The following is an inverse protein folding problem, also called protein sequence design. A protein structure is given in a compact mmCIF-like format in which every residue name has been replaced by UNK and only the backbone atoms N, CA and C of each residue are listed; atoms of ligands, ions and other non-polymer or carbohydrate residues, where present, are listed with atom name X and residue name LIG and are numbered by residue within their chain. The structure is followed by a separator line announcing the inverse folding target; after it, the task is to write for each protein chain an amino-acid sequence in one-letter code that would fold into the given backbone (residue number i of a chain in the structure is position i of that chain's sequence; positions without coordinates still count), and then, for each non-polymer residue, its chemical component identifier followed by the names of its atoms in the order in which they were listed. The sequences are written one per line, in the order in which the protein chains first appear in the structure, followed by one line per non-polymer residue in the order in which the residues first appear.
data_IF_465542800836
#
_entry.id   IF_465542800836
#
_cell.length_a   1.000
_cell.length_b   1.000
_cell.length_c   1.000
_cell.angle_alpha   90.00
_cell.angle_beta   90.00
_cell.angle_gamma   90.00
#
_symmetry.space_group_name_H-M   'P 1'
#
loop_
_entity.id
_entity.type
_entity.pdbx_description
1 polymer ?
#
# COMPACT_ATOMS: atom_id res chain seq x y z
N UNK A 1 13.29 8.58 9.31
CA UNK A 1 12.90 7.64 9.61
C UNK A 1 11.75 7.48 10.51
N UNK A 2 10.67 6.42 10.14
CA UNK A 2 9.75 6.08 10.45
C UNK A 2 9.33 4.96 11.71
N UNK A 3 9.26 5.12 12.67
CA UNK A 3 8.71 4.13 13.48
C UNK A 3 7.86 3.18 13.55
N UNK A 4 7.84 2.29 12.85
CA UNK A 4 6.60 1.09 12.65
C UNK A 4 6.08 0.87 14.35
N UNK A 5 5.20 0.81 14.87
CA UNK A 5 4.24 0.43 15.78
C UNK A 5 3.34 -0.43 15.88
N UNK A 6 2.99 -1.14 14.84
CA UNK A 6 2.20 -2.21 14.47
C UNK A 6 0.82 -1.85 13.70
N UNK A 7 0.63 -3.21 13.46
CA UNK A 7 -0.19 -3.31 12.37
C UNK A 7 -1.90 -4.03 12.99
N UNK A 8 -2.76 -3.53 12.18
CA UNK A 8 -4.73 -4.44 12.84
C UNK A 8 -5.06 -4.55 11.06
N UNK A 9 -5.30 -5.67 11.28
CA UNK A 9 -5.93 -6.22 9.83
C UNK A 9 -7.38 -6.24 10.38
N UNK A 10 -8.55 -5.65 9.24
CA UNK A 10 -9.86 -5.02 9.75
C UNK A 10 -10.61 -5.47 7.85
N UNK A 11 -11.63 -5.53 8.46
CA UNK A 11 -12.52 -5.12 7.56
C UNK A 11 -12.93 -3.74 7.39
N UNK A 12 -13.50 -3.15 5.98
CA UNK A 12 -13.41 -1.90 5.83
C UNK A 12 -14.79 -1.25 5.66
N UNK A 13 -15.30 -0.61 6.25
CA UNK A 13 -16.64 -0.25 6.73
C UNK A 13 -17.26 0.87 5.49
N UNK A 14 -16.45 1.46 4.95
CA UNK A 14 -16.33 2.45 3.58
C UNK A 14 -15.57 2.49 2.90
N UNK A 15 -15.38 3.27 1.89
CA UNK A 15 -14.07 3.08 0.96
C UNK A 15 -13.63 3.78 1.80
N UNK A 16 -12.03 3.40 1.24
CA UNK A 16 -10.63 4.13 1.35
C UNK A 16 -9.41 3.94 0.40
N UNK A 17 -8.85 4.80 0.45
CA UNK A 17 -7.74 5.18 -0.16
C UNK A 17 -6.46 3.79 0.20
N UNK A 18 -6.05 3.76 -0.92
CA UNK A 18 -5.04 2.39 -0.48
C UNK A 18 -3.56 2.83 -0.28
N UNK A 19 -3.10 3.50 0.19
CA UNK A 19 -1.43 3.98 0.47
C UNK A 19 -0.49 2.80 -0.28
N UNK A 20 -0.39 2.03 0.01
CA UNK A 20 0.43 0.91 -0.96
C UNK A 20 0.07 1.39 -3.01
N UNK A 21 -0.89 1.41 -2.82
CA UNK A 21 -1.65 1.24 -4.46
C UNK A 21 -0.95 2.58 -4.62
N UNK A 22 -1.21 3.93 -3.87
CA UNK A 22 -0.45 5.29 -3.87
C UNK A 22 0.83 5.10 -4.40
N UNK A 23 1.82 4.28 -3.52
CA UNK A 23 3.01 4.43 -3.63
C UNK A 23 3.81 4.03 -4.65
N UNK A 24 2.46 2.58 -5.23
CA UNK A 24 3.02 1.90 -6.40
C UNK A 24 2.63 2.60 -7.70
N UNK A 25 1.79 3.22 -7.57
CA UNK A 25 1.60 4.41 -9.23
C UNK A 25 2.62 5.37 -9.22
N UNK A 26 3.19 5.77 -8.03
CA UNK A 26 3.99 6.89 -7.72
C UNK A 26 5.25 6.17 -8.68
N UNK A 27 5.83 4.90 -8.04
CA UNK A 27 7.20 4.13 -8.39
C UNK A 27 6.74 4.00 -9.98
N UNK A 28 5.72 3.61 -10.41
CA UNK A 28 5.23 3.42 -11.96
C UNK A 28 5.70 4.42 -12.54
N UNK A 29 5.43 6.11 -12.56
CA UNK A 29 5.44 7.11 -13.15
C UNK A 29 7.09 7.05 -13.18
N UNK A 30 7.85 7.06 -12.03
CA UNK A 30 9.17 7.51 -12.13
C UNK A 30 9.90 6.48 -12.70
N UNK A 31 10.42 5.66 -12.56
CA UNK A 31 11.45 4.69 -13.14
C UNK A 31 10.65 3.03 -13.64
N UNK A 32 8.91 2.72 -13.70
CA UNK A 32 8.62 2.22 -14.79
C UNK A 32 8.91 0.99 -14.72
N UNK A 33 8.66 0.46 -12.95
CA UNK A 33 8.77 -1.09 -12.59
C UNK A 33 9.66 -2.42 -13.51
N UNK A 34 10.82 -1.70 -13.74
CA UNK A 34 11.61 -2.59 -14.77
C UNK A 34 12.42 -3.86 -13.67
N UNK A 35 12.30 -4.11 -12.57
CA UNK A 35 12.56 -4.61 -11.98
C UNK A 35 11.76 -5.60 -11.23
N UNK A 36 10.32 -5.29 -11.59
CA UNK A 36 9.07 -6.19 -10.69
C UNK A 36 8.95 -7.34 -11.81
N UNK A 37 8.74 -8.28 -10.44
CA UNK A 37 8.19 -9.62 -11.63
C UNK A 37 7.10 -9.49 -12.51
N UNK A 38 7.35 -10.35 -12.96
CA UNK A 38 6.04 -10.82 -13.95
C UNK A 38 4.91 -11.03 -13.37
N UNK A 39 4.37 -11.65 -12.46
CA UNK A 39 3.68 -12.42 -11.30
C UNK A 39 3.06 -11.30 -10.68
N UNK A 40 3.85 -10.12 -9.77
CA UNK A 40 3.79 -8.96 -9.62
C UNK A 40 2.86 -7.95 -10.19
N UNK A 41 3.94 -7.94 -11.67
CA UNK A 41 3.11 -6.77 -12.55
C UNK A 41 1.29 -7.50 -12.60
N UNK A 42 0.99 -8.82 -12.40
CA UNK A 42 -0.39 -9.10 -12.88
C UNK A 42 -1.36 -8.47 -11.39
N UNK A 43 -0.45 -8.48 -10.31
CA UNK A 43 -1.27 -8.32 -8.80
C UNK A 43 -1.34 -7.16 -9.35
N UNK A 44 -0.49 -5.93 -9.77
CA UNK A 44 -0.16 -4.33 -9.41
C UNK A 44 -1.34 -4.23 -10.50
N UNK A 45 -1.70 -4.68 -11.45
CA UNK A 45 -2.95 -4.46 -12.79
C UNK A 45 -4.14 -4.68 -12.04
N UNK A 46 -4.20 -5.85 -11.56
CA UNK A 46 -5.68 -6.01 -10.56
C UNK A 46 -5.79 -4.77 -9.58
N UNK A 47 -4.82 -3.97 -9.28
CA UNK A 47 -5.28 -3.63 -7.77
C UNK A 47 -5.18 -2.49 -8.09
N UNK A 48 -4.33 -1.58 -9.30
CA UNK A 48 -4.58 0.13 -10.15
C UNK A 48 -5.64 -0.21 -10.50
N UNK A 49 -5.65 -1.04 -11.87
CA UNK A 49 -6.02 -0.70 -12.63
C UNK A 49 -7.86 -1.25 -12.64
N UNK A 50 -8.11 -1.50 -12.33
CA UNK A 50 -9.44 -2.66 -11.83
C UNK A 50 -10.34 -2.33 -10.78
N UNK A 51 -9.45 -2.08 -9.62
CA UNK A 51 -9.75 -1.82 -8.30
C UNK A 51 -9.48 -0.22 -7.73
N UNK A 52 -9.03 0.76 -8.69
CA UNK A 52 -8.47 1.92 -8.94
C UNK A 52 -7.64 2.35 -7.64
N UNK A 53 -6.87 1.61 -7.10
CA UNK A 53 -6.26 1.79 -6.30
C UNK A 53 -7.02 2.18 -4.74
N UNK A 54 -8.37 1.61 -4.18
CA UNK A 54 -9.10 1.82 -3.32
C UNK A 54 -9.37 0.88 -2.78
N UNK A 55 -9.91 0.27 -1.59
CA UNK A 55 -9.93 -0.16 -0.49
C UNK A 55 -11.78 -0.15 -0.22
N UNK A 56 -12.06 -1.27 -0.90
CA UNK A 56 -13.92 -1.08 -1.03
C UNK A 56 -14.25 -1.44 0.46
N UNK A 57 -15.30 -0.78 0.56
CA UNK A 57 -16.50 -1.32 1.85
C UNK A 57 -16.46 -3.03 1.42
N UNK A 58 -16.26 -3.74 2.70
CA UNK A 58 -16.01 -5.44 2.60
C UNK A 58 -14.87 -5.85 2.66
N UNK A 59 -13.94 -4.85 1.76
CA UNK A 59 -12.41 -5.63 1.53
C UNK A 59 -11.66 -5.83 2.72
N UNK A 60 -10.68 -6.93 2.73
CA UNK A 60 -9.59 -6.53 4.03
C UNK A 60 -8.38 -5.85 3.91
N UNK A 61 -8.29 -5.12 5.04
CA UNK A 61 -7.01 -4.08 4.55
C UNK A 61 -5.83 -4.40 6.00
N UNK A 62 -4.90 -3.90 5.89
CA UNK A 62 -3.96 -3.70 6.78
C UNK A 62 -4.35 -2.38 7.60
N UNK A 63 -4.43 -1.34 8.86
CA UNK A 63 -3.84 -0.64 8.96
C UNK A 63 -2.39 -0.11 9.96
N UNK A 64 -1.75 0.02 9.62
CA UNK A 64 -0.28 0.50 10.20
C UNK A 64 -0.66 1.68 10.88
N UNK A 65 0.10 1.65 11.99
CA UNK A 65 0.58 3.39 13.15
C UNK A 65 2.20 3.06 12.74
N UNK A 66 2.99 4.15 12.63
CA UNK A 66 3.96 4.62 12.35
C UNK A 66 3.80 6.02 13.94
N UNK A 67 5.47 6.27 14.04
CA UNK A 67 5.86 7.42 14.64
C UNK A 67 7.38 8.00 13.93
N UNK A 68 6.78 9.22 13.64
CA UNK A 68 8.40 9.69 12.88
C UNK A 68 7.96 11.62 13.63
N UNK A 69 9.15 11.67 13.53
CA UNK A 69 9.49 13.06 14.07
C UNK A 69 9.02 13.80 15.27
N UNK A 70 8.35 12.40 16.38
CA UNK A 70 7.61 12.54 17.61
C UNK A 70 6.50 12.49 17.29
N UNK A 71 6.04 12.63 16.07
CA UNK A 71 4.27 12.43 15.64
C UNK A 71 3.75 11.21 15.59
N UNK A 72 2.52 10.92 15.60
CA UNK A 72 2.14 9.61 15.20
C UNK A 72 1.09 9.37 14.12
N UNK A 73 1.38 8.57 13.14
CA UNK A 73 0.63 8.21 12.14
C UNK A 73 0.08 7.20 11.74
N UNK A 74 -1.30 6.85 12.48
CA UNK A 74 -1.91 5.92 12.74
C UNK A 74 -2.52 5.18 12.00
N UNK A 75 -2.51 5.86 10.69
CA UNK A 75 -3.71 5.34 9.63
C UNK A 75 -3.49 4.89 8.48
N UNK A 76 -2.22 4.57 8.43
CA UNK A 76 -1.80 4.11 6.69
C UNK A 76 -2.77 2.84 6.44
N UNK A 77 -3.31 2.91 5.31
CA UNK A 77 -4.51 1.76 4.66
C UNK A 77 -3.55 0.85 3.40
N UNK A 78 -3.82 -0.26 4.29
CA UNK A 78 -2.81 -1.07 2.63
C UNK A 78 -3.46 -2.53 2.70
N UNK A 79 -3.55 -2.72 1.37
CA UNK A 79 -4.32 -3.72 0.98
C UNK A 79 -2.98 -4.81 1.15
N UNK A 80 -3.19 -6.16 1.71
CA UNK A 80 -2.43 -6.77 2.40
C UNK A 80 -1.13 -6.96 1.07
N UNK A 81 -1.58 -7.49 -0.43
CA UNK A 81 -1.16 -7.79 -1.65
C UNK A 81 0.12 -6.59 -2.18
N UNK A 82 -0.83 -5.00 -2.05
CA UNK A 82 -0.23 -3.71 -1.96
C UNK A 82 0.71 -4.12 -1.27
N UNK A 83 0.79 -4.05 -0.23
CA UNK A 83 1.87 -3.75 1.10
C UNK A 83 2.70 -4.19 0.95
N UNK A 84 2.72 -6.09 0.74
CA UNK A 84 4.01 -6.72 0.15
C UNK A 84 4.40 -6.28 -1.01
N UNK A 85 3.99 -5.76 -2.07
CA UNK A 85 4.59 -5.85 -3.37
C UNK A 85 5.33 -3.91 -3.21
N UNK A 86 4.91 -3.44 -2.45
CA UNK A 86 5.86 -2.02 -1.87
C UNK A 86 6.97 -2.70 -1.06
N UNK A 87 6.78 -3.57 -0.13
CA UNK A 87 7.96 -3.86 1.01
C UNK A 87 8.83 -4.90 -0.11
N UNK A 88 8.30 -5.24 -0.75
CA UNK A 88 9.55 -6.89 -1.54
C UNK A 88 10.20 -5.38 -2.24
N UNK A 89 9.95 -4.61 -3.40
CA UNK A 89 10.56 -3.90 -3.83
C UNK A 89 10.93 -2.46 -3.71
N UNK A 90 10.66 -2.36 -2.29
CA UNK A 90 11.20 -0.43 -1.22
C UNK A 90 10.73 0.28 -2.07
N UNK A 91 9.37 0.29 -2.46
CA UNK A 91 8.86 1.37 -3.35
C UNK A 91 7.79 2.91 -1.68
N UNK A 92 8.10 2.07 -0.69
CA UNK A 92 7.78 3.46 0.10
C UNK A 92 8.89 4.71 0.33
N UNK A 93 8.80 6.12 0.26
CA UNK A 93 9.87 6.60 0.65
C UNK A 93 10.37 6.38 2.07
N UNK A 94 11.59 6.64 2.38
CA UNK A 94 12.66 6.16 3.38
C UNK A 94 11.83 7.19 4.85
#
# INVERSE_FOLDING_TARGET
MADFLGKTTQKARKEYDCDSCYWIKESIKEDGIRHISFADKRVIVVLIRLNKGKIRKGDTYDRCSYKQDGELFFSTLHLPEAHRICRDYDLYPD
#
